data_IF_032223658413
#
_entry.id   IF_032223658413
#
_cell.length_a   1.000
_cell.length_b   1.000
_cell.length_c   1.000
_cell.angle_alpha   90.00
_cell.angle_beta   90.00
_cell.angle_gamma   90.00
#
_symmetry.space_group_name_H-M   'P 1'
#
loop_
_entity.id
_entity.type
_entity.pdbx_description
1 polymer ?
#
# COMPACT_ATOMS: atom_id res chain seq x y z
N UNK A 1 -1.85 18.85 -3.07
CA UNK A 1 -1.81 17.46 -4.11
C UNK A 1 -1.76 16.27 -3.18
N UNK A 2 -2.74 15.12 -2.93
CA UNK A 2 -2.45 13.98 -2.08
C UNK A 2 -0.91 13.22 -2.56
N UNK A 3 -0.81 13.20 -1.04
CA UNK A 3 0.83 11.85 -1.08
C UNK A 3 0.42 10.22 -1.00
N UNK A 4 1.27 9.78 -1.47
CA UNK A 4 1.09 8.27 -1.40
C UNK A 4 2.43 7.88 -1.18
N UNK A 5 2.04 7.09 -0.23
CA UNK A 5 3.42 5.90 -0.09
C UNK A 5 2.86 4.80 -0.28
N UNK A 6 3.82 3.90 -1.49
CA UNK A 6 3.18 2.84 -2.31
C UNK A 6 4.50 1.64 -1.25
N UNK A 7 4.21 0.72 -1.14
CA UNK A 7 5.12 -0.08 -0.12
C UNK A 7 4.96 -1.52 -1.31
N UNK A 8 6.24 -1.91 -1.64
CA UNK A 8 5.98 -3.11 -2.36
C UNK A 8 7.75 -3.25 -3.01
N UNK A 9 7.90 -4.49 -2.93
CA UNK A 9 9.71 -5.03 -3.06
C UNK A 9 9.76 -5.05 -4.62
N UNK A 10 8.97 -5.24 -5.52
CA UNK A 10 8.16 -4.92 -7.00
C UNK A 10 8.84 -3.92 -7.47
N UNK A 11 10.50 -3.64 -7.89
CA UNK A 11 10.99 -2.24 -8.45
C UNK A 11 10.46 -2.41 -9.36
N UNK A 12 10.25 -2.99 -10.59
CA UNK A 12 9.31 -2.69 -11.89
C UNK A 12 7.77 -2.33 -11.77
N UNK A 13 7.29 -3.09 -11.31
CA UNK A 13 5.76 -2.65 -10.62
C UNK A 13 5.53 -0.97 -9.95
N UNK A 14 6.16 -0.63 -8.70
CA UNK A 14 6.34 0.22 -8.00
C UNK A 14 6.91 1.63 -9.62
N UNK A 15 7.79 1.10 -9.63
CA UNK A 15 8.10 2.34 -11.05
C UNK A 15 6.84 2.65 -11.67
N UNK A 16 6.03 1.33 -12.46
CA UNK A 16 5.08 1.88 -12.94
C UNK A 16 3.64 2.67 -12.61
N UNK A 17 3.70 2.19 -11.49
CA UNK A 17 2.43 2.45 -10.47
C UNK A 17 2.48 4.08 -10.18
N UNK A 18 3.93 4.25 -9.59
CA UNK A 18 4.22 5.40 -9.33
C UNK A 18 4.13 6.61 -10.60
N UNK A 19 4.26 6.32 -11.97
CA UNK A 19 4.60 6.96 -13.29
C UNK A 19 2.68 7.11 -13.20
N UNK A 20 2.23 6.12 -12.93
CA UNK A 20 0.66 6.16 -13.54
C UNK A 20 0.03 7.47 -12.08
N UNK A 21 0.72 6.88 -11.57
CA UNK A 21 -0.40 8.01 -9.85
C UNK A 21 0.12 9.02 -9.95
N UNK A 22 1.15 9.80 -10.79
CA UNK A 22 1.79 10.94 -11.05
C UNK A 22 1.45 11.59 -12.04
N UNK A 23 0.75 11.05 -13.13
CA UNK A 23 -0.25 11.30 -13.93
C UNK A 23 -1.65 11.69 -13.59
N UNK A 24 -1.98 11.41 -12.36
CA UNK A 24 -3.24 10.97 -11.79
C UNK A 24 -3.11 12.80 -10.74
N UNK A 25 -1.88 12.92 -11.04
CA UNK A 25 -2.05 13.69 -9.75
C UNK A 25 -1.64 14.18 -8.30
N UNK A 26 -1.23 12.63 -8.54
CA UNK A 26 -0.70 12.39 -6.54
C UNK A 26 0.84 12.61 -6.38
N UNK A 27 1.20 12.70 -5.68
CA UNK A 27 2.71 12.36 -4.97
C UNK A 27 2.60 11.37 -5.01
N UNK A 28 3.97 10.79 -5.15
CA UNK A 28 4.38 9.20 -4.19
C UNK A 28 5.74 8.88 -4.35
N UNK A 29 5.51 8.36 -3.01
CA UNK A 29 6.66 8.10 -2.30
C UNK A 29 7.07 6.22 -2.59
N UNK A 30 8.25 5.91 -2.53
CA UNK A 30 8.15 4.53 -2.18
C UNK A 30 8.79 3.92 -1.23
N UNK A 31 8.26 2.85 -1.22
CA UNK A 31 9.10 2.10 0.01
C UNK A 31 9.41 0.52 -0.39
N UNK A 32 10.11 -0.25 -0.45
CA UNK A 32 10.49 -1.94 -0.86
C UNK A 32 10.36 -2.60 -0.32
N UNK A 33 10.10 -2.28 1.38
CA UNK A 33 10.05 -3.31 2.67
C UNK A 33 9.13 -2.30 3.74
N UNK A 34 8.52 -3.55 4.31
CA UNK A 34 7.97 -2.35 5.61
C UNK A 34 8.66 -1.46 6.54
N UNK A 35 10.31 -2.29 7.08
CA UNK A 35 11.19 -1.31 7.29
C UNK A 35 11.23 -0.24 7.01
N UNK A 36 11.40 0.51 5.53
CA UNK A 36 11.57 1.76 4.76
C UNK A 36 9.85 2.23 4.95
N UNK A 37 9.05 1.46 5.20
CA UNK A 37 7.51 1.89 5.26
C UNK A 37 7.66 2.88 6.47
N UNK A 38 8.02 2.58 7.74
CA UNK A 38 7.77 2.63 9.08
C UNK A 38 8.79 3.88 8.94
N UNK A 39 9.84 3.94 8.53
CA UNK A 39 10.50 5.32 8.24
C UNK A 39 9.92 6.18 7.99
N UNK A 40 9.53 6.09 6.42
CA UNK A 40 9.38 7.33 5.78
C UNK A 40 7.61 7.50 6.08
N UNK A 41 7.31 6.62 6.84
CA UNK A 41 5.42 7.25 7.01
C UNK A 41 5.73 8.14 8.22
N UNK A 42 5.13 9.40 7.80
CA UNK A 42 4.34 10.44 9.07
C UNK A 42 3.22 11.53 8.27
N UNK A 43 3.14 12.23 9.08
CA UNK A 43 1.50 12.54 8.83
C UNK A 43 1.62 13.77 7.90
N UNK A 44 2.62 13.78 6.80
CA UNK A 44 2.32 14.48 5.42
C UNK A 44 1.97 12.74 4.72
N UNK A 45 2.09 11.94 5.07
CA UNK A 45 1.33 10.87 3.68
C UNK A 45 -0.86 10.59 4.45
N UNK A 46 -1.39 11.02 3.22
CA UNK A 46 -2.52 10.99 3.10
C UNK A 46 -3.46 9.39 2.57
N UNK A 47 -2.10 8.47 2.46
CA UNK A 47 -2.86 7.18 1.73
C UNK A 47 -1.61 6.52 1.84
N UNK A 48 -1.88 5.03 1.93
CA UNK A 48 -1.00 4.08 1.86
C UNK A 48 -1.15 2.76 1.04
N UNK A 49 -0.74 2.60 0.15
CA UNK A 49 -0.76 1.22 -0.55
C UNK A 49 0.34 0.20 0.13
N UNK A 50 -0.07 -0.82 0.11
CA UNK A 50 0.61 -1.88 1.11
C UNK A 50 0.80 -3.33 0.45
N UNK A 51 2.16 -3.97 0.15
CA UNK A 51 1.72 -5.20 -0.55
C UNK A 51 1.83 -6.14 0.86
N UNK A 52 1.46 -7.04 0.62
CA UNK A 52 1.04 -8.35 1.85
C UNK A 52 2.53 -9.28 1.89
N UNK A 53 2.79 -9.66 0.78
CA UNK A 53 4.38 -9.91 0.09
C UNK A 53 5.56 -9.31 0.31
N UNK A 54 5.97 -9.06 1.37
CA UNK A 54 7.54 -8.72 1.28
C UNK A 54 8.41 -9.58 1.77
N UNK A 55 9.45 -8.85 1.71
CA UNK A 55 10.96 -9.32 1.92
C UNK A 55 11.24 -9.05 3.64
N UNK A 56 11.83 -9.54 4.77
CA UNK A 56 11.96 -8.74 6.11
C UNK A 56 10.62 -9.10 6.97
N UNK A 57 9.90 -7.74 6.57
CA UNK A 57 8.69 -7.86 7.45
C UNK A 57 7.48 -7.61 6.37
N UNK A 58 6.52 -8.69 6.21
CA UNK A 58 5.62 -8.56 5.29
C UNK A 58 4.49 -7.68 5.74
N UNK A 59 3.40 -7.43 4.92
CA UNK A 59 2.38 -5.96 4.71
C UNK A 59 1.34 -6.47 5.89
N UNK A 60 1.04 -7.58 6.84
CA UNK A 60 0.33 -7.89 7.74
C UNK A 60 0.81 -6.91 8.93
N UNK A 61 2.43 -7.53 9.64
CA UNK A 61 2.51 -7.08 10.71
C UNK A 61 3.30 -5.79 10.05
N UNK A 62 3.46 -4.75 9.26
CA UNK A 62 3.53 -3.97 8.39
C UNK A 62 2.32 -2.68 9.63
N UNK A 63 1.17 -3.52 8.61
CA UNK A 63 -0.10 -2.97 8.88
C UNK A 63 -0.30 -2.76 10.60
N UNK A 64 0.18 -3.94 11.24
CA UNK A 64 -0.34 -3.76 12.82
C UNK A 64 0.61 -2.66 13.31
N UNK A 65 2.03 -2.35 13.30
CA UNK A 65 2.78 -1.63 13.67
C UNK A 65 2.25 -0.28 13.15
N UNK A 66 1.72 0.36 11.84
CA UNK A 66 1.07 1.48 11.55
C UNK A 66 0.10 1.41 12.06
N UNK A 67 -0.75 0.69 12.52
CA UNK A 67 -2.10 0.99 13.29
C UNK A 67 -1.85 1.27 15.09
N UNK A 68 -0.83 1.28 15.45
CA UNK A 68 -0.47 2.11 16.59
C UNK A 68 -0.53 3.15 16.78
N UNK A 69 0.15 3.94 15.43
CA UNK A 69 0.54 5.16 15.66
C UNK A 69 0.07 6.19 14.42
N UNK A 70 -0.73 5.71 13.79
CA UNK A 70 -1.64 6.45 12.64
C UNK A 70 -2.86 6.10 12.14
N UNK A 71 -3.38 6.58 11.55
CA UNK A 71 -4.84 6.42 11.62
C UNK A 71 -5.17 6.61 9.88
N UNK A 72 -4.23 6.70 8.84
CA UNK A 72 -4.69 7.08 7.73
C UNK A 72 -5.28 5.84 6.84
N UNK A 73 -5.42 6.15 5.52
CA UNK A 73 -6.54 5.10 4.71
C UNK A 73 -5.66 4.27 4.20
N UNK A 74 -5.41 3.08 4.14
CA UNK A 74 -4.99 1.91 3.25
C UNK A 74 -5.69 1.32 2.24
N UNK A 75 -4.95 0.17 1.72
CA UNK A 75 -5.31 -0.15 0.84
C UNK A 75 -4.36 -1.31 0.76
N UNK A 76 -4.82 -2.42 0.94
CA UNK A 76 -3.63 -3.75 0.88
C UNK A 76 -3.35 -4.21 -0.89
N UNK A 77 -2.59 -4.38 -0.87
CA UNK A 77 -1.95 -4.68 -2.62
C UNK A 77 -1.85 -6.31 -1.91
N UNK A 78 -2.52 -7.62 -2.74
CA UNK A 78 -1.61 -8.39 -3.00
C UNK A 78 -1.62 -8.92 -4.31
N UNK A 79 -0.39 -10.44 -4.82
CA UNK A 79 -0.63 -11.12 -5.50
C UNK A 79 -1.46 -12.07 -5.81
N UNK A 80 -1.77 -11.94 -3.98
CA UNK A 80 -3.15 -13.48 -3.79
C UNK A 80 -4.46 -13.28 -4.03
N UNK A 81 -5.21 -13.63 -4.65
CA UNK A 81 -6.72 -13.29 -4.39
C UNK A 81 -7.10 -14.32 -3.00
N UNK A 82 -6.37 -14.52 -1.94
CA UNK A 82 -7.00 -15.41 -0.70
C UNK A 82 -7.80 -14.36 0.10
N UNK A 83 -8.88 -15.52 0.58
CA UNK A 83 -10.02 -14.87 1.12
C UNK A 83 -9.73 -14.69 2.20
N UNK A 84 -9.18 -14.83 2.78
CA UNK A 84 -8.59 -15.48 4.03
C UNK A 84 -7.44 -14.31 4.48
N UNK A 85 -6.61 -13.91 3.56
CA UNK A 85 -5.48 -12.80 3.46
C UNK A 85 -6.60 -11.66 3.44
N UNK A 86 -7.77 -11.60 2.90
CA UNK A 86 -8.53 -9.85 2.62
C UNK A 86 -9.01 -9.85 3.98
N UNK A 87 -9.69 -10.91 4.49
CA UNK A 87 -10.44 -11.21 5.51
C UNK A 87 -9.90 -10.52 6.64
N UNK A 88 -8.16 -11.11 6.91
CA UNK A 88 -7.14 -10.57 8.03
C UNK A 88 -6.83 -9.41 7.80
N UNK A 89 -6.74 -8.87 6.53
CA UNK A 89 -6.26 -7.46 6.02
C UNK A 89 -7.38 -6.56 6.61
N UNK A 90 -8.31 -6.77 6.82
CA UNK A 90 -9.58 -5.76 6.73
C UNK A 90 -9.78 -5.49 8.01
N UNK A 91 -9.45 -6.94 8.74
CA UNK A 91 -10.13 -7.51 9.71
C UNK A 91 -8.73 -6.20 11.12
N UNK A 92 -7.56 -6.34 10.70
CA UNK A 92 -6.41 -5.71 11.27
C UNK A 92 -6.39 -4.09 10.69
N UNK A 93 -7.04 -3.61 10.04
CA UNK A 93 -7.44 -2.25 9.91
C UNK A 93 -7.30 -1.07 8.61
N UNK A 94 -6.99 -2.10 7.66
CA UNK A 94 -7.22 -1.60 6.15
C UNK A 94 -8.41 -1.34 5.80
N UNK A 95 -8.18 -0.30 4.78
CA UNK A 95 -9.69 0.13 4.55
C UNK A 95 -10.12 -0.18 3.35
N UNK A 96 -9.06 -1.18 2.60
CA UNK A 96 -9.64 -1.77 1.37
C UNK A 96 -8.36 -2.72 1.25
N UNK A 97 -8.84 -3.59 0.02
CA UNK A 97 -8.26 -4.62 -0.78
C UNK A 97 -8.45 -4.78 -2.15
N UNK A 98 -7.26 -4.84 -2.75
CA UNK A 98 -7.53 -4.89 -3.53
C UNK A 98 -5.72 -6.01 -4.86
N UNK A 99 -6.65 -7.43 -5.59
CA UNK A 99 -5.94 -7.97 -5.89
C UNK A 99 -4.93 -7.53 -6.56
N UNK A 100 -3.54 -7.42 -7.11
CA UNK A 100 -2.38 -6.92 -8.02
C UNK A 100 -2.75 -7.47 -9.31
N UNK A 101 -3.79 -7.95 -10.02
CA UNK A 101 -4.28 -8.03 -11.43
C UNK A 101 -5.16 -7.32 -11.64
N UNK A 102 -5.56 -6.31 -10.73
CA UNK A 102 -6.47 -4.79 -10.96
C UNK A 102 -5.34 -3.93 -12.21
N UNK A 103 -6.58 -3.56 -13.27
CA UNK A 103 -6.17 -2.25 -14.42
C UNK A 103 -5.99 -0.98 -13.53
N UNK A 104 -5.36 -0.38 -14.42
CA UNK A 104 -5.02 0.81 -13.48
C UNK A 104 -6.13 1.86 -13.30
N UNK A 105 -7.26 1.70 -14.23
CA UNK A 105 -8.59 2.11 -13.35
C UNK A 105 -8.97 1.88 -12.61
N UNK A 106 -9.44 0.37 -12.32
CA UNK A 106 -9.72 0.36 -10.81
C UNK A 106 -8.94 0.80 -9.43
N UNK A 107 -7.18 0.90 -9.87
CA UNK A 107 -6.52 1.22 -9.02
C UNK A 107 -6.70 2.41 -8.42
N UNK A 108 -7.06 3.37 -9.77
CA UNK A 108 -7.16 4.95 -9.21
C UNK A 108 -8.88 5.34 -8.79
N UNK A 109 -9.58 4.29 -9.17
CA UNK A 109 -11.22 4.55 -8.59
C UNK A 109 -11.00 4.23 -7.15
N UNK A 110 -10.21 3.22 -6.33
CA UNK A 110 -9.88 3.01 -5.13
C UNK A 110 -9.74 3.57 -4.14
N UNK A 111 -8.79 5.19 -4.89
CA UNK A 111 -8.03 5.92 -4.47
C UNK A 111 -9.19 6.77 -4.15
#
# INVERSE_FOLDING_TARGET
MHKILLVDDDRELTSLLKELLEMEGFSVIIAYDGEQALTLLDSTIDLLLLDIMMPKKNGIDTLKEIRRQYQIPVIMLTARGSDLDRVLGLELGADDYLPKQFNDRELVARI
#
